data_IF_783945042432
#
_entry.id   IF_783945042432
#
_cell.length_a   1.000
_cell.length_b   1.000
_cell.length_c   1.000
_cell.angle_alpha   90.00
_cell.angle_beta   90.00
_cell.angle_gamma   90.00
#
_symmetry.space_group_name_H-M   'P 1'
#
loop_
_entity.id
_entity.type
_entity.pdbx_description
1 polymer ?
#
# COMPACT_ATOMS: atom_id res chain seq x y z
N UNK A 1 -36.38 -36.41 -56.57
CA UNK A 1 -36.22 -36.85 -54.87
C UNK A 1 -35.66 -36.04 -54.41
N UNK A 2 -34.14 -35.74 -55.70
CA UNK A 2 -32.88 -34.82 -55.21
C UNK A 2 -33.74 -33.68 -54.93
N UNK A 3 -34.44 -33.01 -55.26
CA UNK A 3 -34.85 -31.16 -54.78
C UNK A 3 -35.66 -30.92 -53.55
N UNK A 4 -36.35 -31.96 -52.83
CA UNK A 4 -36.86 -32.20 -52.23
C UNK A 4 -36.19 -32.54 -51.01
N UNK A 5 -35.14 -33.27 -51.25
CA UNK A 5 -34.28 -33.20 -50.21
C UNK A 5 -33.08 -32.05 -49.74
N UNK A 6 -32.76 -31.58 -50.92
CA UNK A 6 -32.31 -30.80 -50.82
C UNK A 6 -32.89 -29.18 -49.97
N UNK A 7 -33.87 -29.10 -50.26
CA UNK A 7 -35.09 -27.83 -49.66
C UNK A 7 -34.58 -28.26 -48.04
N UNK A 8 -34.76 -29.51 -47.94
CA UNK A 8 -34.99 -30.03 -46.59
C UNK A 8 -33.56 -29.45 -45.22
N UNK A 9 -32.47 -30.63 -46.52
CA UNK A 9 -31.71 -29.85 -45.75
C UNK A 9 -30.73 -28.12 -45.59
N UNK A 10 -30.84 -27.53 -46.68
CA UNK A 10 -31.07 -26.01 -45.88
C UNK A 10 -32.01 -25.44 -45.10
N UNK A 11 -33.33 -26.00 -45.30
CA UNK A 11 -34.23 -25.53 -43.87
C UNK A 11 -33.70 -25.72 -42.50
N UNK A 12 -33.31 -27.65 -41.97
CA UNK A 12 -32.65 -27.52 -41.23
C UNK A 12 -31.19 -27.35 -40.62
N UNK A 13 -30.76 -26.37 -42.26
CA UNK A 13 -29.43 -26.08 -41.76
C UNK A 13 -29.39 -24.62 -41.12
N UNK A 14 -30.48 -23.89 -41.73
CA UNK A 14 -31.05 -22.46 -41.07
C UNK A 14 -31.16 -22.57 -40.08
N UNK A 15 -32.16 -23.11 -39.43
CA UNK A 15 -32.71 -23.48 -37.86
C UNK A 15 -31.55 -24.04 -37.02
N UNK A 16 -30.32 -24.63 -37.25
CA UNK A 16 -29.61 -24.86 -36.39
C UNK A 16 -28.77 -23.44 -36.38
N UNK A 17 -28.16 -23.11 -37.46
CA UNK A 17 -27.52 -21.86 -37.28
C UNK A 17 -28.10 -20.74 -37.06
N UNK A 18 -29.43 -20.22 -36.83
CA UNK A 18 -30.52 -19.68 -36.09
C UNK A 18 -30.39 -19.75 -34.14
N UNK A 19 -30.73 -21.03 -34.10
CA UNK A 19 -30.80 -21.54 -33.10
C UNK A 19 -29.25 -21.28 -32.25
N UNK A 20 -28.15 -21.46 -32.78
CA UNK A 20 -26.75 -21.30 -32.65
C UNK A 20 -26.35 -20.06 -32.24
N UNK A 21 -27.06 -18.73 -32.84
CA UNK A 21 -26.72 -16.92 -33.07
C UNK A 21 -27.82 -17.08 -32.09
N UNK A 22 -28.90 -17.79 -31.79
CA UNK A 22 -29.53 -17.26 -30.68
C UNK A 22 -29.00 -17.71 -29.19
N UNK A 23 -28.53 -18.97 -29.10
CA UNK A 23 -27.63 -19.20 -28.04
C UNK A 23 -26.42 -18.66 -27.69
N UNK A 24 -26.03 -18.20 -28.81
CA UNK A 24 -24.70 -17.11 -28.83
C UNK A 24 -25.03 -16.00 -28.37
N UNK A 25 -26.05 -15.48 -28.49
CA UNK A 25 -26.77 -14.16 -28.38
C UNK A 25 -26.91 -14.28 -26.86
N UNK A 26 -27.38 -15.42 -26.14
CA UNK A 26 -27.69 -15.05 -25.12
C UNK A 26 -26.96 -15.72 -23.99
N UNK A 27 -25.61 -16.11 -24.75
CA UNK A 27 -24.39 -16.23 -23.67
C UNK A 27 -23.59 -14.83 -24.09
N UNK A 28 -24.15 -13.71 -25.12
CA UNK A 28 -23.40 -12.60 -24.55
C UNK A 28 -24.23 -11.24 -23.92
N UNK A 29 -25.45 -11.72 -22.88
CA UNK A 29 -25.97 -11.09 -23.01
C UNK A 29 -26.15 -11.37 -21.19
N UNK A 30 -25.12 -12.09 -20.57
CA UNK A 30 -25.47 -12.45 -19.34
C UNK A 30 -25.08 -10.68 -18.73
N UNK A 31 -25.59 -10.05 -18.90
CA UNK A 31 -25.37 -8.44 -18.47
C UNK A 31 -24.84 -8.55 -16.94
N UNK A 32 -23.49 -8.49 -16.81
CA UNK A 32 -22.61 -8.76 -15.56
C UNK A 32 -23.17 -7.61 -14.51
N UNK A 33 -24.03 -8.49 -13.69
CA UNK A 33 -24.65 -7.45 -12.62
C UNK A 33 -23.46 -6.77 -12.01
N UNK A 34 -24.13 -5.51 -12.36
CA UNK A 34 -22.94 -3.94 -11.64
C UNK A 34 -22.74 -4.33 -10.62
N UNK A 35 -20.87 -4.24 -10.35
CA UNK A 35 -20.18 -4.96 -8.94
C UNK A 35 -20.98 -4.16 -7.98
N UNK A 36 -20.99 -4.76 -6.90
CA UNK A 36 -21.64 -4.09 -5.71
C UNK A 36 -20.38 -3.31 -5.25
N UNK A 37 -20.90 -2.33 -3.51
CA UNK A 37 -20.11 -1.66 -3.62
C UNK A 37 -18.30 -1.85 -3.15
N UNK A 38 -18.46 -3.15 -2.87
CA UNK A 38 -17.26 -4.19 -2.11
C UNK A 38 -16.65 -4.40 -2.96
N UNK A 39 -17.27 -5.18 -4.10
CA UNK A 39 -16.30 -5.42 -5.10
C UNK A 39 -15.75 -4.76 -5.89
N UNK A 40 -16.33 -3.68 -6.00
CA UNK A 40 -15.75 -2.01 -6.77
C UNK A 40 -14.04 -2.03 -5.61
N UNK A 41 -14.51 -1.93 -4.21
CA UNK A 41 -13.47 -1.29 -3.21
C UNK A 41 -12.47 -2.66 -3.78
N UNK A 42 -12.53 -4.32 -3.48
CA UNK A 42 -11.54 -4.99 -3.87
C UNK A 42 -10.64 -4.88 -5.00
N UNK A 43 -11.49 -4.49 -6.24
CA UNK A 43 -10.91 -4.37 -7.23
C UNK A 43 -10.05 -2.99 -7.26
N UNK A 44 -10.14 -2.15 -6.99
CA UNK A 44 -9.75 -1.09 -6.43
C UNK A 44 -8.24 -1.34 -5.80
N UNK A 45 -8.70 -2.07 -4.44
CA UNK A 45 -7.48 -2.51 -3.89
C UNK A 45 -6.20 -3.26 -4.35
N UNK A 46 -6.92 -3.99 -5.40
CA UNK A 46 -5.90 -5.05 -6.08
C UNK A 46 -5.30 -3.36 -6.97
N UNK A 47 -5.97 -3.19 -7.99
CA UNK A 47 -5.70 -2.37 -8.97
C UNK A 47 -4.27 -1.03 -8.43
N UNK A 48 -4.45 -0.57 -7.18
CA UNK A 48 -4.17 0.35 -6.35
C UNK A 48 -2.45 -0.52 -6.39
N UNK A 49 -2.75 -1.41 -5.36
CA UNK A 49 -1.49 -2.12 -4.82
C UNK A 49 -0.28 -2.78 -5.70
N UNK A 50 -0.76 -3.35 -7.15
CA UNK A 50 -0.46 -3.83 -8.23
C UNK A 50 0.54 -2.69 -8.90
N UNK A 51 0.14 -1.25 -8.63
CA UNK A 51 0.88 -0.28 -9.31
C UNK A 51 2.34 -0.28 -9.22
N UNK A 52 3.35 -0.12 -10.29
CA UNK A 52 4.51 0.31 -10.20
C UNK A 52 4.67 1.99 -10.26
N UNK A 53 5.24 2.43 -9.32
CA UNK A 53 5.82 3.69 -9.25
C UNK A 53 7.46 4.04 -9.73
N UNK A 54 8.08 2.69 -9.76
CA UNK A 54 9.35 2.89 -10.33
C UNK A 54 9.26 2.76 -11.76
N UNK A 55 9.22 3.69 -13.01
CA UNK A 55 9.83 3.50 -14.20
C UNK A 55 11.08 2.99 -14.75
N UNK A 56 11.47 3.03 -13.76
CA UNK A 56 13.00 2.05 -14.36
C UNK A 56 13.97 1.55 -13.06
N UNK A 57 15.24 1.02 -13.31
CA UNK A 57 16.06 0.48 -12.08
C UNK A 57 17.09 1.38 -11.65
N UNK A 58 17.06 2.79 -11.49
CA UNK A 58 17.18 3.36 -10.45
C UNK A 58 16.37 4.07 -9.78
N UNK A 59 15.31 3.82 -10.21
CA UNK A 59 13.88 4.04 -8.93
C UNK A 59 13.48 3.23 -8.30
N UNK A 60 13.70 2.01 -8.47
CA UNK A 60 13.12 0.97 -8.15
C UNK A 60 15.22 0.73 -6.81
N UNK A 61 16.46 0.87 -7.65
CA UNK A 61 17.52 1.35 -6.73
C UNK A 61 17.30 2.13 -5.29
N UNK A 62 16.04 2.96 -5.36
CA UNK A 62 16.45 3.65 -4.68
C UNK A 62 15.62 2.87 -3.38
N UNK A 63 14.48 2.95 -4.03
CA UNK A 63 13.67 2.17 -2.80
C UNK A 63 14.25 0.80 -2.44
N UNK A 64 15.08 0.28 -3.21
CA UNK A 64 16.05 -0.69 -2.42
C UNK A 64 16.70 -0.45 -1.37
N UNK A 65 17.36 0.41 -1.52
CA UNK A 65 18.87 1.19 -0.44
C UNK A 65 17.44 1.80 0.84
N UNK A 66 16.67 2.46 0.34
CA UNK A 66 15.79 2.73 1.24
C UNK A 66 15.06 1.27 2.41
N UNK A 67 14.84 0.30 1.49
CA UNK A 67 14.46 -1.12 2.20
C UNK A 67 15.86 -1.68 3.24
N UNK A 68 16.86 -1.34 2.95
CA UNK A 68 18.46 -2.25 3.53
C UNK A 68 18.35 -1.52 4.83
N UNK A 69 17.29 -1.65 5.48
CA UNK A 69 17.57 -1.65 7.19
C UNK A 69 18.98 -2.15 7.95
N UNK A 70 19.73 -2.23 6.86
CA UNK A 70 21.00 -2.93 7.75
C UNK A 70 21.61 -4.51 7.18
N UNK A 71 21.44 -4.78 5.57
CA UNK A 71 21.73 -5.44 5.12
C UNK A 71 20.91 -6.33 3.92
N UNK A 72 21.49 -5.99 2.72
CA UNK A 72 21.74 -6.50 1.62
C UNK A 72 20.71 -7.88 1.11
N UNK A 73 19.53 -8.01 1.56
CA UNK A 73 19.38 -9.37 1.07
C UNK A 73 17.23 -9.02 1.14
N UNK A 74 16.89 -7.92 2.04
CA UNK A 74 15.52 -7.62 2.02
C UNK A 74 15.17 -6.01 1.11
N UNK A 75 15.67 -5.93 0.39
CA UNK A 75 15.14 -5.10 -0.48
C UNK A 75 13.12 -4.55 -0.56
N UNK A 76 12.55 -5.32 0.23
CA UNK A 76 11.22 -5.65 0.53
C UNK A 76 10.95 -5.22 1.61
N UNK A 77 11.06 -4.20 2.60
CA UNK A 77 10.01 -3.48 3.27
C UNK A 77 9.42 -2.92 2.29
N UNK A 78 8.42 -3.34 1.48
CA UNK A 78 7.40 -2.78 1.17
C UNK A 78 6.71 -2.29 1.89
N UNK A 79 6.35 -0.95 2.22
CA UNK A 79 5.24 -0.48 2.99
C UNK A 79 4.43 -0.97 2.20
N UNK A 80 3.03 -1.75 2.77
CA UNK A 80 1.56 -1.74 2.17
C UNK A 80 1.29 -0.63 1.19
N UNK A 81 1.81 0.22 1.11
CA UNK A 81 1.31 1.44 0.39
C UNK A 81 2.08 1.58 -0.31
N UNK A 82 3.30 1.26 -0.47
CA UNK A 82 4.35 1.58 -1.68
C UNK A 82 4.45 0.46 -3.03
N UNK A 83 4.37 0.76 -3.71
CA UNK A 83 4.86 0.22 -5.11
C UNK A 83 5.85 0.09 -5.86
N UNK A 84 6.18 -0.68 -5.28
CA UNK A 84 7.69 -1.16 -6.27
C UNK A 84 7.44 -2.74 -6.72
N UNK A 85 7.77 -2.99 -8.08
CA UNK A 85 8.23 -4.22 -8.98
C UNK A 85 9.29 -5.32 -8.07
N UNK A 86 9.42 -6.36 -7.95
CA UNK A 86 10.52 -6.96 -8.03
C UNK A 86 11.28 -6.87 -9.42
N UNK A 87 12.79 -6.52 -9.70
CA UNK A 87 13.22 -7.40 -10.54
C UNK A 87 13.34 -8.61 -11.31
N UNK A 88 13.22 -8.69 -12.06
CA UNK A 88 12.84 -10.51 -12.39
C UNK A 88 14.15 -11.37 -11.81
N UNK A 89 15.31 -10.68 -11.68
CA UNK A 89 16.72 -11.35 -10.84
C UNK A 89 16.05 -11.56 -9.51
N UNK A 90 15.51 -10.48 -8.67
CA UNK A 90 14.94 -10.92 -7.64
C UNK A 90 14.22 -12.20 -7.02
N UNK A 91 12.89 -11.69 -8.42
CA UNK A 91 12.14 -12.55 -8.08
C UNK A 91 12.16 -14.02 -8.51
N UNK A 92 13.18 -14.59 -9.58
CA UNK A 92 13.93 -15.87 -9.47
C UNK A 92 15.06 -16.46 -8.53
N UNK A 93 15.63 -15.55 -7.78
CA UNK A 93 16.55 -15.10 -6.51
C UNK A 93 15.65 -16.33 -5.49
N UNK A 94 14.50 -15.95 -4.94
CA UNK A 94 12.88 -15.89 -4.31
C UNK A 94 12.77 -16.87 -4.14
N UNK A 95 12.28 -17.31 -5.69
CA UNK A 95 11.99 -18.71 -6.05
C UNK A 95 12.87 -19.87 -5.70
N UNK A 96 13.89 -19.71 -6.21
CA UNK A 96 15.63 -20.55 -5.55
C UNK A 96 15.74 -20.53 -4.37
N UNK A 97 15.30 -19.46 -3.48
CA UNK A 97 15.34 -20.14 -2.52
C UNK A 97 14.29 -20.56 -1.58
N UNK A 98 13.15 -20.91 -2.09
CA UNK A 98 12.08 -21.51 -1.23
C UNK A 98 11.57 -22.83 -1.39
N UNK A 99 12.31 -23.52 -0.50
CA UNK A 99 11.75 -25.13 0.13
C UNK A 99 10.53 -25.45 -0.10
N UNK A 100 10.85 -26.50 -0.24
CA UNK A 100 9.26 -27.42 -0.72
C UNK A 100 8.33 -27.51 0.58
N UNK A 101 9.09 -27.44 1.65
CA UNK A 101 7.97 -27.44 2.75
C UNK A 101 7.81 -25.65 3.31
N UNK A 102 7.47 -24.74 2.19
CA UNK A 102 6.84 -23.82 2.47
C UNK A 102 7.21 -22.38 3.32
N UNK A 103 8.76 -22.57 2.99
CA UNK A 103 10.11 -21.20 3.43
C UNK A 103 11.00 -21.04 2.84
N UNK A 104 11.08 -20.11 3.25
CA UNK A 104 12.82 -19.63 3.02
C UNK A 104 14.01 -19.52 4.02
N UNK A 105 14.82 -20.35 3.24
CA UNK A 105 16.32 -20.77 4.21
C UNK A 105 16.78 -20.70 4.44
N UNK A 106 16.89 -19.29 3.75
CA UNK A 106 17.67 -17.85 4.77
C UNK A 106 16.70 -17.08 5.57
N UNK A 107 15.52 -17.47 6.31
CA UNK A 107 14.95 -16.72 7.46
C UNK A 107 15.03 -17.53 8.37
N UNK A 108 15.60 -16.88 10.16
CA UNK A 108 15.45 -17.49 11.35
C UNK A 108 14.45 -17.35 11.52
N UNK A 109 13.16 -18.73 11.66
CA UNK A 109 12.28 -18.24 11.78
C UNK A 109 11.86 -18.45 13.75
N UNK A 110 12.67 -19.22 13.91
CA UNK A 110 13.06 -18.70 15.59
C UNK A 110 13.21 -17.32 16.40
N UNK A 111 13.48 -16.60 15.43
CA UNK A 111 14.26 -15.53 16.33
C UNK A 111 13.39 -14.47 16.72
N UNK A 112 13.91 -14.23 17.92
CA UNK A 112 12.94 -13.46 19.18
C UNK A 112 13.35 -11.80 19.05
N UNK A 113 14.09 -11.39 17.98
CA UNK A 113 14.73 -9.76 18.29
C UNK A 113 13.32 -9.32 18.34
N UNK A 114 13.52 -8.25 19.24
CA UNK A 114 11.99 -6.49 19.01
C UNK A 114 12.30 -6.41 17.94
N UNK A 115 13.39 -5.73 17.21
CA UNK A 115 13.56 -4.55 16.19
C UNK A 115 13.80 -5.71 15.19
N UNK A 116 14.16 -5.67 13.75
CA UNK A 116 14.02 -6.59 12.75
C UNK A 116 13.97 -7.73 12.34
N UNK A 117 12.70 -7.98 13.17
CA UNK A 117 12.50 -9.59 13.16
C UNK A 117 12.30 -10.52 11.81
N UNK A 118 12.96 -11.17 11.59
CA UNK A 118 13.46 -12.10 10.85
C UNK A 118 12.14 -12.62 10.08
N UNK A 119 11.44 -13.57 10.46
CA UNK A 119 10.01 -14.08 10.15
C UNK A 119 9.05 -13.18 9.62
N UNK A 120 8.74 -11.67 9.79
CA UNK A 120 8.24 -10.97 9.14
C UNK A 120 8.83 -10.70 7.58
N UNK A 121 9.70 -11.09 6.69
CA UNK A 121 10.24 -11.09 5.76
C UNK A 121 9.50 -12.33 5.16
N UNK A 122 9.15 -13.49 5.45
CA UNK A 122 8.17 -14.37 5.20
C UNK A 122 7.38 -13.77 4.64
N UNK A 123 6.02 -12.89 4.78
CA UNK A 123 4.99 -12.32 4.63
C UNK A 123 5.40 -11.22 3.60
N UNK A 124 6.44 -10.36 3.77
CA UNK A 124 7.24 -9.44 3.26
C UNK A 124 7.40 -9.67 1.20
N UNK A 125 7.85 -11.25 1.48
CA UNK A 125 8.01 -11.65 0.15
C UNK A 125 7.00 -12.49 -0.38
N UNK A 126 6.05 -12.80 0.29
CA UNK A 126 5.11 -13.75 -0.14
C UNK A 126 3.92 -12.58 -0.82
N UNK A 127 3.58 -11.38 -0.15
CA UNK A 127 3.21 -9.80 -0.84
C UNK A 127 3.52 -9.33 -1.79
N UNK A 128 5.15 -9.36 -1.70
CA UNK A 128 5.43 -8.52 -3.25
C UNK A 128 5.56 -9.93 -4.63
N UNK A 129 5.71 -10.73 -4.18
CA UNK A 129 5.22 -12.29 -4.83
C UNK A 129 3.61 -12.23 -5.40
N UNK A 130 2.93 -12.18 -4.67
CA UNK A 130 0.88 -11.98 -4.62
C UNK A 130 0.88 -10.99 -5.71
N UNK A 131 1.58 -9.42 -5.35
CA UNK A 131 1.03 -8.09 -6.30
C UNK A 131 1.81 -8.54 -7.87
N UNK A 132 2.67 -9.34 -8.65
CA UNK A 132 3.60 -9.78 -9.60
C UNK A 132 2.28 -11.07 -10.01
N UNK A 133 2.16 -11.39 -9.22
CA UNK A 133 1.08 -12.91 -9.38
C UNK A 133 -0.32 -12.39 -9.85
N UNK A 134 -1.11 -11.02 -8.93
CA UNK A 134 -1.92 -10.58 -9.56
C UNK A 134 -1.89 -9.53 -10.85
N UNK A 135 -1.02 -8.65 -10.78
CA UNK A 135 -0.97 -8.09 -11.83
C UNK A 135 -1.02 -7.98 -13.47
N UNK A 136 -1.98 -7.98 -14.34
CA UNK A 136 -1.93 -8.70 -15.53
C UNK A 136 -0.80 -7.92 -16.75
N UNK A 137 -0.30 -6.83 -16.29
CA UNK A 137 0.53 -6.45 -16.54
C UNK A 137 2.02 -6.69 -16.25
N UNK A 138 2.15 -7.77 -15.36
CA UNK A 138 2.95 -8.37 -14.94
C UNK A 138 3.87 -9.66 -15.76
N UNK A 139 4.85 -9.72 -16.19
CA UNK A 139 5.18 -11.38 -16.82
C UNK A 139 5.38 -12.63 -16.03
N UNK A 140 4.89 -12.29 -14.82
CA UNK A 140 4.62 -13.48 -13.55
C UNK A 140 3.10 -13.49 -13.12
N UNK A 141 1.89 -12.67 -14.13
CA UNK A 141 0.63 -13.06 -13.74
C UNK A 141 0.12 -14.44 -13.84
N UNK A 142 -0.18 -15.09 -13.15
CA UNK A 142 -0.89 -16.22 -12.80
C UNK A 142 0.37 -17.05 -13.08
N UNK A 143 1.57 -16.79 -12.70
CA UNK A 143 2.43 -17.92 -12.77
C UNK A 143 2.18 -19.20 -11.49
N UNK A 144 1.91 -20.01 -12.18
CA UNK A 144 1.79 -21.43 -10.79
C UNK A 144 2.62 -21.79 -10.44
N UNK A 145 4.09 -21.43 -10.42
CA UNK A 145 5.16 -21.65 -9.51
C UNK A 145 4.90 -20.64 -8.20
N UNK A 146 4.51 -18.83 -8.50
CA UNK A 146 3.91 -18.22 -7.76
C UNK A 146 3.31 -18.44 -6.95
N UNK A 147 1.89 -18.94 -7.64
CA UNK A 147 0.53 -19.15 -6.83
C UNK A 147 0.94 -20.75 -5.80
N UNK A 148 1.78 -21.41 -6.94
CA UNK A 148 1.72 -22.44 -5.63
C UNK A 148 2.81 -22.42 -4.49
N UNK A 149 3.87 -21.07 -4.23
CA UNK A 149 4.59 -20.54 -3.62
C UNK A 149 3.63 -20.03 -2.45
N UNK A 150 2.73 -19.36 -2.86
CA UNK A 150 1.59 -18.51 -1.85
C UNK A 150 0.73 -19.59 -1.45
N UNK A 151 0.52 -20.69 -1.52
CA UNK A 151 -0.48 -21.31 -0.68
C UNK A 151 0.52 -22.67 0.17
N UNK A 152 1.40 -22.49 -0.04
CA UNK A 152 2.81 -23.53 0.78
C UNK A 152 3.61 -22.93 1.90
N UNK A 153 3.40 -20.85 1.32
CA UNK A 153 3.94 -20.19 2.35
C UNK A 153 2.96 -19.72 3.48
N UNK A 154 1.38 -19.82 2.80
CA UNK A 154 0.30 -19.52 4.04
C UNK A 154 -0.07 -20.84 4.53
N UNK A 155 0.37 -22.43 4.15
CA UNK A 155 0.16 -23.58 4.89
C UNK A 155 1.21 -23.50 6.01
N UNK A 156 2.49 -23.05 6.09
CA UNK A 156 4.00 -23.39 6.60
C UNK A 156 3.59 -22.14 7.81
N UNK A 157 3.32 -21.03 7.23
CA UNK A 157 3.00 -19.84 8.13
C UNK A 157 1.97 -20.26 9.27
N UNK A 158 1.17 -21.22 8.84
CA UNK A 158 -0.38 -21.45 9.81
C UNK A 158 0.26 -21.94 10.70
N UNK A 159 0.93 -23.18 10.41
CA UNK A 159 2.03 -24.51 11.24
C UNK A 159 2.85 -23.56 11.75
N UNK A 160 3.52 -23.12 11.77
CA UNK A 160 5.32 -22.31 12.36
C UNK A 160 4.81 -21.31 13.70
N UNK A 161 3.42 -20.48 13.38
CA UNK A 161 2.89 -19.81 14.03
C UNK A 161 4.04 -18.90 14.61
N UNK A 162 4.73 -17.91 13.75
CA UNK A 162 6.18 -17.25 14.71
C UNK A 162 5.35 -16.12 15.16
N UNK A 163 5.91 -15.99 16.35
CA UNK A 163 5.50 -14.88 17.49
C UNK A 163 7.14 -13.64 17.46
N UNK A 164 6.18 -12.42 17.27
CA UNK A 164 7.38 -11.09 17.96
C UNK A 164 6.95 -10.82 19.37
N UNK A 165 7.96 -10.42 19.95
CA UNK A 165 8.01 -9.94 21.65
C UNK A 165 7.49 -8.47 21.29
N UNK A 166 7.65 -7.74 19.91
CA UNK A 166 7.31 -6.26 19.51
C UNK A 166 5.43 -6.54 19.40
N UNK A 167 4.75 -6.01 19.73
CA UNK A 167 3.47 -6.17 20.00
C UNK A 167 2.52 -5.70 18.68
N UNK A 168 3.96 -4.43 18.06
CA UNK A 168 2.95 -4.22 16.63
C UNK A 168 3.37 -5.07 15.46
N UNK A 169 4.07 -6.31 15.92
CA UNK A 169 4.22 -7.29 14.26
C UNK A 169 2.93 -7.78 14.62
N UNK A 170 2.81 -8.11 15.74
CA UNK A 170 1.13 -9.28 16.04
C UNK A 170 -0.07 -8.29 16.18
N UNK A 171 -0.03 -7.37 16.03
CA UNK A 171 -1.25 -6.88 16.07
C UNK A 171 -1.63 -5.91 14.57
N UNK A 172 -0.61 -5.50 14.22
CA UNK A 172 -0.44 -4.61 13.43
C UNK A 172 0.27 -5.58 12.17
N UNK A 173 1.58 -5.43 11.59
CA UNK A 173 2.41 -6.11 10.82
C UNK A 173 2.15 -6.99 10.24
N UNK A 174 2.12 -8.25 11.03
CA UNK A 174 1.70 -9.50 10.26
C UNK A 174 0.43 -9.36 9.53
N UNK A 175 -1.15 -9.04 10.51
CA UNK A 175 -2.17 -8.82 10.00
C UNK A 175 -2.55 -8.13 8.41
N UNK A 176 -1.53 -7.44 8.43
CA UNK A 176 -1.28 -6.11 7.54
C UNK A 176 -0.98 -6.71 6.33
N UNK A 177 0.00 -7.36 6.78
CA UNK A 177 0.74 -8.21 5.05
C UNK A 177 -0.29 -9.58 4.70
N UNK A 178 -0.76 -10.12 5.77
CA UNK A 178 -1.51 -11.22 5.51
C UNK A 178 -2.54 -10.76 4.74
N UNK A 179 -3.33 -9.95 5.38
CA UNK A 179 -5.19 -9.72 4.72
C UNK A 179 -4.50 -8.87 3.13
N UNK A 180 -3.73 -8.25 3.00
CA UNK A 180 -3.21 -7.76 1.51
C UNK A 180 -3.33 -9.16 0.85
N UNK A 181 -2.12 -10.31 1.31
CA UNK A 181 -2.04 -11.15 0.35
C UNK A 181 -3.18 -11.99 -0.38
N UNK A 182 -4.09 -12.46 0.71
CA UNK A 182 -5.59 -12.83 1.34
C UNK A 182 -6.52 -11.90 -0.12
N UNK A 183 -6.47 -10.52 -0.19
CA UNK A 183 -7.21 -9.93 -0.94
C UNK A 183 -6.37 -10.55 -2.77
N UNK A 184 -5.03 -10.26 -2.48
CA UNK A 184 -4.85 -10.29 -4.23
C UNK A 184 -5.45 -11.89 -4.82
N UNK A 185 -5.23 -12.97 -3.96
CA UNK A 185 -5.26 -14.03 -4.24
C UNK A 185 -6.55 -14.87 -3.99
N UNK A 186 -7.32 -13.98 -3.42
CA UNK A 186 -9.18 -14.52 -2.79
C UNK A 186 -9.92 -15.47 -3.71
N UNK A 187 -9.50 -15.06 -4.90
CA UNK A 187 -10.42 -15.88 -5.69
C UNK A 187 -9.91 -17.53 -5.78
N UNK A 188 -8.87 -18.10 -5.10
CA UNK A 188 -8.01 -19.28 -5.15
C UNK A 188 -7.80 -19.73 -3.91
N UNK A 189 -8.21 -18.54 -2.88
CA UNK A 189 -8.29 -19.66 -1.50
C UNK A 189 -9.08 -20.54 -1.10
N UNK A 190 -8.54 -21.65 -0.79
CA UNK A 190 -9.51 -22.68 -0.23
C UNK A 190 -10.00 -22.25 1.81
N UNK A 191 -11.45 -22.76 2.15
CA UNK A 191 -11.30 -21.97 3.65
C UNK A 191 -11.37 -22.15 4.44
N UNK A 192 -10.44 -23.51 4.81
CA UNK A 192 -9.14 -23.37 5.63
C UNK A 192 -8.51 -22.39 5.50
N UNK A 193 -7.62 -22.16 4.34
CA UNK A 193 -7.18 -21.04 4.24
C UNK A 193 -7.37 -19.40 4.65
N UNK A 194 -8.78 -19.22 4.13
CA UNK A 194 -9.03 -18.29 4.44
C UNK A 194 -9.45 -18.12 5.80
N UNK A 195 -9.81 -19.23 6.60
CA UNK A 195 -10.36 -18.67 8.20
C UNK A 195 -8.99 -18.60 9.06
N UNK A 196 -7.86 -19.51 8.48
CA UNK A 196 -7.01 -19.70 9.47
C UNK A 196 -6.04 -17.95 9.28
N UNK A 197 -6.33 -17.53 7.73
CA UNK A 197 -6.29 -16.10 8.03
C UNK A 197 -6.93 -14.97 8.38
N UNK A 198 -8.15 -15.30 8.61
CA UNK A 198 -9.25 -14.37 9.24
C UNK A 198 -8.18 -14.22 10.83
N UNK A 199 -8.82 -15.48 11.83
CA UNK A 199 -8.13 -15.63 12.77
C UNK A 199 -6.91 -14.88 13.37
N UNK A 200 -5.75 -14.53 12.37
CA UNK A 200 -5.14 -13.85 12.44
C UNK A 200 -4.97 -12.33 12.45
N UNK A 201 -5.99 -12.02 11.74
CA UNK A 201 -6.27 -10.72 10.96
C UNK A 201 -7.10 -9.81 12.24
N UNK A 202 -8.02 -10.31 13.01
CA UNK A 202 -8.92 -10.27 13.92
C UNK A 202 -7.89 -9.97 15.44
N UNK A 203 -6.06 -9.86 15.72
CA UNK A 203 -5.62 -9.42 16.32
C UNK A 203 -5.56 -7.93 16.06
N UNK A 204 -5.92 -7.74 14.72
CA UNK A 204 -5.96 -6.21 14.82
C UNK A 204 -7.57 -5.53 14.93
N UNK A 205 -7.75 -5.09 16.68
CA UNK A 205 -8.72 -4.42 16.94
C UNK A 205 -8.53 -3.08 17.28
N UNK A 206 -9.80 -2.39 16.66
CA UNK A 206 -9.75 -1.16 17.11
C UNK A 206 -9.20 -0.26 18.19
N UNK A 207 -8.57 0.73 17.72
CA UNK A 207 -8.01 1.47 19.29
C UNK A 207 -6.82 2.37 18.63
N UNK A 208 -6.06 3.30 19.73
CA UNK A 208 -4.82 3.73 19.66
C UNK A 208 -5.12 5.10 19.33
N UNK A 209 -4.12 5.88 18.39
CA UNK A 209 -4.22 6.66 18.15
C UNK A 209 -3.24 7.36 16.80
N UNK A 210 -3.30 8.11 16.37
CA UNK A 210 -2.12 8.18 14.85
C UNK A 210 -2.89 7.40 14.30
N UNK A 211 -1.20 7.18 13.56
CA UNK A 211 -1.01 5.86 12.76
C UNK A 211 -1.14 4.78 13.10
N UNK A 212 -1.32 4.83 14.50
CA UNK A 212 -1.18 2.84 14.49
C UNK A 212 -2.95 2.43 14.25
N UNK A 213 -3.53 3.71 14.84
CA UNK A 213 -5.11 3.62 14.82
C UNK A 213 -5.28 3.10 13.22
N UNK A 214 -4.79 4.23 12.33
CA UNK A 214 -4.65 4.01 10.58
C UNK A 214 -4.64 2.72 10.02
N UNK A 215 -3.56 1.79 10.68
CA UNK A 215 -2.90 0.92 10.31
C UNK A 215 -4.18 -0.31 11.07
N UNK A 216 -4.86 -0.25 12.35
CA UNK A 216 -5.37 -1.51 12.65
C UNK A 216 -6.73 -1.00 11.78
N UNK A 217 -7.46 0.03 11.66
CA UNK A 217 -8.68 0.28 11.14
C UNK A 217 -8.32 -0.20 9.93
N UNK A 218 -7.27 0.18 8.98
CA UNK A 218 -7.63 -0.58 7.44
C UNK A 218 -6.48 -1.85 7.39
N UNK A 219 -6.58 -2.65 8.53
CA UNK A 219 -6.77 -4.07 8.71
C UNK A 219 -7.92 -4.54 8.63
N UNK A 220 -8.83 -3.99 9.99
CA UNK A 220 -10.10 -4.20 9.85
C UNK A 220 -10.81 -4.29 8.47
N UNK A 221 -10.83 -3.57 7.34
CA UNK A 221 -11.35 -2.71 5.92
C UNK A 221 -10.57 -3.83 5.31
N UNK A 222 -10.05 -4.36 5.27
CA UNK A 222 -9.54 -5.35 4.84
C UNK A 222 -10.22 -6.22 4.94
N UNK A 223 -10.05 -6.96 6.27
CA UNK A 223 -10.83 -8.03 6.91
C UNK A 223 -12.55 -8.07 6.49
N UNK A 224 -13.20 -6.91 6.46
CA UNK A 224 -14.22 -6.93 5.83
C UNK A 224 -14.67 -7.14 4.24
N UNK A 225 -13.58 -6.52 3.88
CA UNK A 225 -13.33 -6.85 2.37
C UNK A 225 -13.43 -8.14 1.72
N UNK A 226 -12.67 -9.22 2.56
CA UNK A 226 -12.41 -10.81 2.63
C UNK A 226 -13.53 -11.32 3.28
N UNK A 227 -14.47 -10.90 4.10
CA UNK A 227 -15.90 -11.59 4.52
C UNK A 227 -17.13 -10.99 4.09
N UNK A 228 -16.95 -10.50 3.11
CA UNK A 228 -18.42 -9.59 2.85
C UNK A 228 -19.48 -8.89 3.64
N UNK A 229 -18.48 -8.50 4.71
CA UNK A 229 -18.84 -7.57 5.55
C UNK A 229 -19.25 -6.10 5.49
N UNK A 230 -20.11 -5.63 5.17
CA UNK A 230 -20.29 -4.36 5.24
C UNK A 230 -20.20 -3.12 6.45
N UNK A 231 -20.91 -3.68 7.41
CA UNK A 231 -21.10 -3.31 8.43
C UNK A 231 -19.08 -2.63 8.67
N UNK A 232 -18.27 -3.85 8.91
CA UNK A 232 -16.89 -3.83 8.97
C UNK A 232 -16.19 -2.60 8.05
N UNK A 233 -16.33 -2.90 6.93
CA UNK A 233 -15.54 -1.92 6.01
C UNK A 233 -15.93 -0.44 6.46
N UNK A 234 -17.57 -0.24 6.78
CA UNK A 234 -17.97 1.21 7.08
C UNK A 234 -17.18 1.42 8.24
N UNK A 235 -17.70 0.85 9.08
CA UNK A 235 -16.66 1.11 10.68
C UNK A 235 -15.69 1.30 10.77
N UNK A 236 -14.43 0.13 9.80
CA UNK A 236 -13.32 0.66 9.87
C UNK A 236 -12.82 1.78 9.13
N UNK A 237 -13.81 2.16 8.14
CA UNK A 237 -13.52 3.39 7.33
C UNK A 237 -13.68 4.68 8.03
N UNK A 238 -14.69 4.93 8.79
CA UNK A 238 -14.83 5.72 10.03
C UNK A 238 -13.70 5.89 10.96
N UNK A 239 -13.31 4.69 11.74
CA UNK A 239 -12.19 4.91 12.25
C UNK A 239 -11.03 5.48 11.53
N UNK A 240 -10.74 4.89 10.43
CA UNK A 240 -9.59 5.93 9.88
C UNK A 240 -10.28 7.44 9.33
N UNK A 241 -11.22 7.89 9.10
CA UNK A 241 -11.56 8.95 9.09
C UNK A 241 -11.81 9.86 10.32
N UNK A 242 -11.56 9.54 11.64
CA UNK A 242 -11.28 9.82 13.29
C UNK A 242 -9.97 10.97 13.34
N UNK A 243 -9.09 9.83 12.29
CA UNK A 243 -7.62 10.53 12.59
C UNK A 243 -7.30 11.29 11.06
N UNK A 244 -8.40 11.86 10.26
CA UNK A 244 -8.24 13.29 9.67
C UNK A 244 -8.91 13.83 9.83
N UNK A 245 -7.93 14.57 10.81
CA UNK A 245 -8.42 15.68 12.21
C UNK A 245 -7.15 16.57 12.24
N UNK A 246 -7.15 17.50 12.49
CA UNK A 246 -5.70 18.61 13.11
C UNK A 246 -6.45 18.17 14.79
N UNK A 247 -5.44 18.20 15.53
CA UNK A 247 -5.51 17.60 17.02
C UNK A 247 -4.40 18.67 17.67
N UNK A 248 -4.43 18.39 18.69
CA UNK A 248 -3.49 18.70 19.97
C UNK A 248 -2.97 17.48 20.91
N UNK A 249 -3.23 16.47 20.12
CA UNK A 249 -2.69 15.13 20.44
C UNK A 249 -1.88 14.46 19.17
N UNK A 250 -1.40 13.13 19.68
CA UNK A 250 -0.80 12.34 18.25
C UNK A 250 -1.99 12.83 16.97
N UNK A 251 -0.96 13.14 16.10
CA UNK A 251 -1.61 13.49 14.70
C UNK A 251 -1.24 14.91 14.14
N UNK A 252 -2.11 15.41 13.15
CA UNK A 252 -1.84 16.33 12.51
C UNK A 252 -2.20 17.94 13.41
N UNK A 253 -1.26 18.33 13.76
CA UNK A 253 -1.20 19.95 14.09
C UNK A 253 -1.82 20.64 13.11
N UNK A 254 -2.29 22.30 14.00
CA UNK A 254 -2.72 23.00 13.42
C UNK A 254 -1.41 23.88 12.50
N UNK A 255 -0.44 23.73 12.92
CA UNK A 255 0.64 24.23 11.72
C UNK A 255 1.07 23.14 10.85
N UNK A 256 0.40 22.14 10.61
CA UNK A 256 0.40 21.37 9.83
C UNK A 256 2.08 20.05 9.82
N UNK A 257 2.43 20.22 10.95
CA UNK A 257 3.47 19.30 11.76
C UNK A 257 2.69 17.64 11.96
N UNK A 258 3.18 16.99 12.13
CA UNK A 258 2.71 15.18 12.43
C UNK A 258 3.55 14.80 14.13
N UNK A 259 2.61 15.02 14.84
CA UNK A 259 3.20 14.25 16.25
C UNK A 259 2.84 12.83 16.24
N UNK A 260 3.90 12.38 16.83
CA UNK A 260 3.63 10.55 17.45
C UNK A 260 4.75 10.61 18.12
N UNK A 261 3.96 9.70 19.39
CA UNK A 261 4.72 9.36 20.54
C UNK A 261 5.18 10.33 21.53
N UNK A 262 4.07 11.70 22.01
CA UNK A 262 4.06 13.08 22.69
C UNK A 262 4.52 14.06 21.55
N UNK A 263 5.11 15.05 21.68
CA UNK A 263 5.22 15.89 20.94
C UNK A 263 6.59 15.85 20.18
N UNK A 264 6.44 15.42 19.16
CA UNK A 264 8.01 15.01 18.41
C UNK A 264 7.29 15.02 17.28
N UNK A 265 8.08 15.93 16.21
CA UNK A 265 7.96 15.87 14.78
C UNK A 265 8.11 14.31 14.12
N UNK A 266 7.15 13.93 13.30
CA UNK A 266 7.81 12.74 12.99
C UNK A 266 7.20 12.62 11.12
N UNK A 267 7.84 13.32 10.67
CA UNK A 267 7.70 13.00 8.88
C UNK A 267 8.17 12.65 8.36
N UNK A 268 9.49 11.90 8.24
CA UNK A 268 10.06 11.04 7.83
C UNK A 268 10.07 9.37 8.96
N UNK A 269 8.84 9.48 9.45
CA UNK A 269 8.43 8.07 10.33
C UNK A 269 6.83 7.60 10.22
N UNK A 270 6.11 7.75 11.22
CA UNK A 270 4.90 7.94 11.73
C UNK A 270 4.10 8.96 10.33
N UNK A 271 4.59 10.24 10.21
CA UNK A 271 3.95 10.84 9.59
C UNK A 271 3.77 10.46 7.78
N UNK A 272 4.87 10.14 7.88
CA UNK A 272 5.25 9.74 6.00
C UNK A 272 4.38 8.61 6.18
N UNK A 273 4.47 7.28 6.95
CA UNK A 273 3.41 6.15 6.94
C UNK A 273 2.06 6.71 6.91
N UNK A 274 1.72 7.94 7.71
CA UNK A 274 0.04 8.29 8.01
C UNK A 274 -0.17 8.79 6.32
N UNK A 275 0.59 9.67 5.92
CA UNK A 275 0.63 9.90 4.42
C UNK A 275 0.41 8.86 3.20
N UNK A 276 1.03 7.88 3.59
CA UNK A 276 0.82 6.68 2.49
C UNK A 276 -0.50 5.65 3.02
N UNK A 277 -0.76 5.95 3.80
CA UNK A 277 -1.66 4.83 4.02
C UNK A 277 -3.08 5.77 3.56
N UNK A 278 -3.24 7.04 4.09
CA UNK A 278 -3.97 7.49 3.61
C UNK A 278 -4.19 8.26 2.60
N UNK A 279 -3.48 8.34 1.82
CA UNK A 279 -3.35 8.53 -0.03
C UNK A 279 -3.72 6.97 -0.57
N UNK A 280 -3.42 5.99 0.05
CA UNK A 280 -3.73 4.61 -0.50
C UNK A 280 -5.41 4.58 -0.53
N UNK A 281 -5.76 4.46 0.75
CA UNK A 281 -7.13 4.60 0.85
C UNK A 281 -8.23 5.60 -0.28
N UNK A 282 -7.59 6.73 0.33
CA UNK A 282 -8.42 7.71 -0.44
C UNK A 282 -8.40 7.54 -1.73
N UNK A 283 -7.83 6.52 -2.70
CA UNK A 283 -7.44 6.59 -4.28
C UNK A 283 -8.04 4.75 -4.37
N UNK A 284 -8.25 3.76 -3.62
CA UNK A 284 -9.60 2.62 -3.02
C UNK A 284 -10.40 2.96 -2.81
N UNK A 285 -10.84 4.17 -2.18
CA UNK A 285 -11.98 4.35 -1.76
C UNK A 285 -13.06 5.42 -2.92
N UNK A 286 -12.05 5.77 -3.62
CA UNK A 286 -12.45 7.01 -4.61
C UNK A 286 -13.72 6.03 -5.87
N UNK A 287 -14.52 6.93 -5.68
CA UNK A 287 -15.95 7.18 -6.05
C UNK A 287 -17.13 5.89 -5.91
N UNK A 288 -16.35 5.27 -4.67
CA UNK A 288 -17.33 4.27 -3.81
C UNK A 288 -18.33 5.09 -2.72
N UNK A 289 -19.12 4.45 -1.83
CA UNK A 289 -19.94 5.26 -0.72
C UNK A 289 -18.95 5.26 0.43
N UNK A 290 -17.99 4.77 0.29
CA UNK A 290 -16.72 4.92 1.72
C UNK A 290 -15.88 6.13 1.50
N UNK A 291 -15.78 6.79 0.61
CA UNK A 291 -14.73 7.61 0.14
C UNK A 291 -15.07 8.94 1.43
N UNK A 292 -13.71 9.37 1.49
CA UNK A 292 -13.78 10.64 3.09
C UNK A 292 -14.17 11.53 2.51
N UNK A 293 -14.78 12.83 3.45
CA UNK A 293 -15.40 14.11 2.77
C UNK A 293 -14.70 15.03 2.16
N UNK A 294 -15.17 15.20 1.37
CA UNK A 294 -13.72 16.86 0.86
C UNK A 294 -13.43 17.40 2.06
N UNK A 295 -14.10 17.98 3.02
CA UNK A 295 -13.60 18.52 4.44
C UNK A 295 -11.80 17.63 4.95
N UNK A 296 -12.38 16.53 5.09
CA UNK A 296 -11.08 15.06 4.91
C UNK A 296 -9.64 14.99 3.90
N UNK A 297 -10.45 14.82 3.46
CA UNK A 297 -9.45 14.91 1.50
C UNK A 297 -8.54 16.46 1.67
N UNK A 298 -9.28 17.74 1.91
CA UNK A 298 -8.22 18.61 2.24
C UNK A 298 -7.57 18.81 3.60
N UNK A 299 -7.66 18.38 4.59
CA UNK A 299 -6.48 17.96 5.72
C UNK A 299 -5.43 17.14 5.02
N UNK A 300 -5.84 16.37 4.05
CA UNK A 300 -4.43 15.17 3.70
C UNK A 300 -4.01 15.92 2.89
N UNK A 301 -4.36 16.91 1.54
CA UNK A 301 -3.74 17.72 1.03
C UNK A 301 -2.90 18.64 1.49
N UNK A 302 -3.21 19.32 2.74
CA UNK A 302 -2.22 20.09 3.51
C UNK A 302 -1.57 19.83 4.11
N UNK A 303 -1.39 18.93 5.55
CA UNK A 303 -0.32 17.93 5.63
C UNK A 303 0.63 17.61 4.48
N UNK A 304 0.21 17.10 3.56
CA UNK A 304 0.95 16.55 2.75
C UNK A 304 1.45 17.84 1.96
N UNK A 305 1.33 18.95 1.50
CA UNK A 305 1.99 20.23 0.81
C UNK A 305 2.94 21.13 1.90
N UNK A 306 1.90 21.28 2.90
CA UNK A 306 2.76 22.30 3.96
C UNK A 306 3.16 21.69 4.94
N UNK A 307 3.15 20.34 5.35
CA UNK A 307 4.05 19.61 6.03
C UNK A 307 5.29 18.63 5.20
N UNK A 308 4.82 17.56 4.95
CA UNK A 308 5.90 16.31 4.49
C UNK A 308 6.95 16.86 3.49
N UNK A 309 5.94 17.47 2.39
CA UNK A 309 6.55 17.88 0.84
C UNK A 309 7.47 18.84 1.87
N UNK A 310 7.19 19.68 2.17
CA UNK A 310 8.38 21.22 2.73
C UNK A 310 9.48 20.06 3.29
N UNK A 311 9.73 19.33 3.49
CA UNK A 311 11.15 18.43 4.06
C UNK A 311 11.72 17.73 3.32
N UNK A 312 11.64 17.92 2.00
CA UNK A 312 11.90 16.80 1.29
C UNK A 312 12.70 18.15 0.24
N UNK A 313 13.96 17.80 -0.05
CA UNK A 313 14.68 18.46 -0.84
C UNK A 313 15.92 17.79 -1.89
N UNK A 314 15.71 18.12 -3.45
CA UNK A 314 16.24 17.58 -4.26
C UNK A 314 16.03 15.82 -4.27
N UNK A 315 15.09 15.59 -3.59
CA UNK A 315 14.90 14.25 -3.60
C UNK A 315 15.38 13.67 -2.90
N UNK A 316 15.30 14.18 -1.30
CA UNK A 316 16.26 13.89 -0.24
C UNK A 316 15.56 14.02 1.40
N UNK A 317 14.52 13.13 1.87
CA UNK A 317 14.17 13.90 3.10
C UNK A 317 14.94 14.55 4.13
N UNK A 318 14.60 15.66 4.59
CA UNK A 318 15.83 16.12 5.71
C UNK A 318 15.55 15.24 6.61
N UNK A 319 16.94 14.67 7.37
CA UNK A 319 17.01 13.81 8.94
C UNK A 319 16.28 14.41 9.85
N UNK A 320 16.16 15.74 10.50
CA UNK A 320 15.95 16.23 11.57
C UNK A 320 14.22 16.76 12.07
N UNK A 321 13.44 16.18 10.08
CA UNK A 321 12.26 15.42 10.42
C UNK A 321 11.74 14.50 10.63
N UNK A 322 12.40 13.64 10.98
CA UNK A 322 12.51 12.04 10.54
C UNK A 322 12.07 11.17 11.75
N UNK A 323 11.89 12.11 12.56
CA UNK A 323 11.40 11.61 14.39
C UNK A 323 12.59 10.84 15.02
N UNK A 324 12.45 9.14 15.05
CA UNK A 324 13.25 8.40 15.69
C UNK A 324 13.82 7.42 14.54
N UNK A 325 13.78 7.76 13.15
CA UNK A 325 14.32 6.79 11.85
C UNK A 325 15.09 7.81 11.43
N UNK A 326 16.35 8.07 11.99
CA UNK A 326 17.10 9.29 11.58
C UNK A 326 18.38 7.96 10.88
N UNK A 327 18.43 7.01 9.85
CA UNK A 327 19.24 5.95 9.24
C UNK A 327 20.06 6.46 7.86
N UNK A 328 21.23 6.58 8.25
CA UNK A 328 22.27 6.52 6.54
C UNK A 328 21.27 5.96 5.41
N UNK A 329 21.22 7.15 4.94
CA UNK A 329 20.56 6.85 3.23
C UNK A 329 19.51 6.47 3.22
N UNK A 330 18.48 6.68 4.49
CA UNK A 330 17.42 7.11 4.32
C UNK A 330 16.57 7.96 3.37
N UNK A 331 16.91 8.76 3.47
CA UNK A 331 16.73 10.36 3.10
C UNK A 331 15.72 9.99 1.27
N UNK A 332 16.60 9.46 0.30
CA UNK A 332 15.80 9.30 -0.86
C UNK A 332 14.49 8.94 -1.00
N UNK A 333 14.66 7.38 0.06
CA UNK A 333 14.10 6.34 -0.40
C UNK A 333 12.09 6.91 0.59
N UNK A 334 12.12 7.50 1.83
CA UNK A 334 11.68 8.86 2.20
C UNK A 334 10.82 9.79 1.44
N UNK A 335 11.77 10.24 0.35
CA UNK A 335 11.28 11.50 -0.37
C UNK A 335 10.50 10.37 -1.39
N UNK A 336 10.94 9.20 -1.98
CA UNK A 336 10.03 8.63 -2.83
C UNK A 336 9.05 7.83 -2.38
N UNK A 337 8.20 7.63 -1.50
CA UNK A 337 7.50 7.33 -0.28
C UNK A 337 6.63 8.48 -0.57
N UNK A 338 6.78 9.73 -0.16
CA UNK A 338 6.29 10.99 -0.38
C UNK A 338 5.65 11.25 -1.60
N UNK A 339 6.28 11.06 -2.27
CA UNK A 339 6.44 11.13 -3.88
C UNK A 339 4.89 10.08 -4.22
N UNK A 340 5.28 8.80 -4.13
CA UNK A 340 3.88 7.89 -3.90
C UNK A 340 2.58 8.28 -3.62
N UNK A 341 2.54 9.00 -2.39
CA UNK A 341 1.64 9.07 -1.51
C UNK A 341 1.10 10.62 -2.21
N UNK A 342 1.55 11.51 -2.95
CA UNK A 342 1.75 12.29 -3.64
C UNK A 342 0.91 11.88 -4.90
N UNK A 343 1.51 11.00 -5.53
CA UNK A 343 0.70 10.89 -7.18
C UNK A 343 -0.55 9.91 -6.44
N UNK A 344 -0.83 9.43 -5.40
CA UNK A 344 -2.51 9.12 -5.37
C UNK A 344 -2.99 10.30 -5.44
N UNK A 345 -2.79 10.87 -3.84
CA UNK A 345 -3.77 12.26 -4.33
C UNK A 345 -3.85 12.97 -5.70
N UNK A 346 -3.11 12.75 -6.47
CA UNK A 346 -3.09 13.62 -7.77
C UNK A 346 -4.04 12.52 -8.55
N UNK A 347 -3.76 11.36 -8.53
CA UNK A 347 -4.98 10.55 -9.19
C UNK A 347 -6.49 10.92 -9.15
N UNK A 348 -6.87 11.18 -7.85
CA UNK A 348 -8.06 11.86 -7.71
C UNK A 348 -8.26 12.97 -8.63
N UNK A 349 -7.96 13.46 -9.47
CA UNK A 349 -7.73 14.95 -10.48
C UNK A 349 -8.65 16.20 -9.53
N UNK A 350 -8.85 15.83 -8.01
CA UNK A 350 -9.36 16.90 -7.29
C UNK A 350 -8.63 18.34 -7.40
N UNK A 351 -9.25 19.79 -7.43
CA UNK A 351 -8.75 20.89 -7.50
C UNK A 351 -7.41 21.32 -6.81
N UNK A 352 -6.46 21.64 -7.87
CA UNK A 352 -4.85 21.62 -7.20
C UNK A 352 -3.97 20.45 -7.44
N UNK A 353 -4.95 19.14 -7.71
CA UNK A 353 -3.93 17.98 -8.21
C UNK A 353 -2.36 18.00 -9.05
N UNK A 354 -2.48 19.27 -9.48
CA UNK A 354 -1.33 19.33 -10.34
C UNK A 354 -0.20 19.58 -9.48
N UNK A 355 -0.08 20.05 -8.08
CA UNK A 355 0.85 20.64 -7.39
C UNK A 355 1.47 19.01 -6.87
N UNK A 356 0.89 18.11 -6.63
CA UNK A 356 0.99 16.56 -5.93
C UNK A 356 2.09 16.21 -7.00
N UNK A 357 1.25 15.91 -8.55
CA UNK A 357 1.69 15.17 -9.77
C UNK A 357 3.30 15.93 -9.99
N UNK A 358 3.30 17.69 -10.24
CA UNK A 358 4.80 17.93 -10.22
C UNK A 358 5.92 17.85 -8.81
N UNK A 359 5.07 17.35 -7.56
CA UNK A 359 6.07 17.11 -6.93
C UNK A 359 6.42 15.49 -7.00
N UNK A 360 5.79 15.05 -6.98
CA UNK A 360 5.97 13.37 -7.64
C UNK A 360 7.00 13.16 -8.28
N UNK A 361 6.82 13.25 -9.59
CA UNK A 361 7.42 13.80 -10.82
C UNK A 361 8.62 14.35 -10.86
N UNK A 362 9.11 15.21 -10.21
CA UNK A 362 10.75 15.59 -9.79
C UNK A 362 11.42 14.73 -8.76
N UNK A 363 10.73 14.19 -7.72
CA UNK A 363 11.21 13.09 -6.75
C UNK A 363 11.48 12.13 -7.78
N UNK A 364 10.64 11.26 -8.56
CA UNK A 364 10.99 9.89 -8.72
C UNK A 364 12.01 10.16 -10.71
N UNK A 365 11.82 11.38 -11.19
CA UNK A 365 12.42 11.75 -12.33
C UNK A 365 13.78 12.57 -11.70
N UNK A 366 14.83 11.98 -11.68
CA UNK A 366 16.23 12.29 -11.25
C UNK A 366 16.55 14.01 -11.67
N UNK A 367 16.41 14.39 -13.04
CA UNK A 367 16.65 15.12 -14.17
C UNK A 367 16.11 16.70 -13.65
N UNK A 368 14.94 16.41 -13.22
CA UNK A 368 13.78 17.30 -12.91
C UNK A 368 13.74 17.99 -11.06
N UNK A 369 15.01 18.57 -10.86
CA UNK A 369 15.23 18.64 -9.76
C UNK A 369 14.40 20.33 -8.22
N UNK A 370 14.03 20.78 -9.38
CA UNK A 370 13.61 21.88 -8.60
C UNK A 370 11.67 22.26 -8.64
N UNK A 371 11.28 21.77 -7.21
CA UNK A 371 9.78 21.27 -6.84
C UNK A 371 8.95 22.62 -6.72
N UNK A 372 9.63 23.58 -6.94
CA UNK A 372 9.06 25.15 -7.43
C UNK A 372 8.69 26.03 -5.58
N UNK A 373 8.80 24.58 -4.46
CA UNK A 373 8.52 25.56 -2.77
C UNK A 373 9.56 26.28 -2.55
N UNK A 374 9.44 27.49 -1.88
CA UNK A 374 10.29 28.54 -1.22
C UNK A 374 9.59 28.92 -0.40
N UNK A 375 10.20 29.59 0.07
CA UNK A 375 9.98 30.58 1.30
C UNK A 375 10.48 30.08 2.73
N UNK A 376 10.45 30.50 3.65
CA UNK A 376 10.19 29.80 5.25
C UNK A 376 9.06 28.82 5.50
N UNK A 377 8.81 28.12 6.57
CA UNK A 377 8.06 27.33 6.37
C UNK A 377 8.96 27.12 8.38
N UNK A 378 7.96 27.40 9.49
CA UNK A 378 8.28 26.91 10.32
C UNK A 378 6.92 26.46 11.50
N UNK A 379 6.63 25.51 12.14
CA UNK A 379 6.35 24.59 13.01
C UNK A 379 6.64 24.39 14.22
N UNK A 380 5.53 25.67 15.04
CA UNK A 380 5.50 26.01 16.50
C UNK A 380 5.62 24.92 17.05
N UNK A 381 4.40 24.24 16.69
CA UNK A 381 4.05 22.79 17.67
C UNK A 381 5.19 21.76 17.94
N UNK A 382 6.26 21.81 16.95
CA UNK A 382 7.18 20.93 16.98
C UNK A 382 8.56 21.51 17.44
N UNK A 383 9.05 23.03 17.21
CA UNK A 383 9.80 23.69 17.44
C UNK A 383 10.96 23.79 16.42
N UNK A 384 10.39 23.36 15.33
CA UNK A 384 11.29 23.17 13.95
C UNK A 384 10.67 24.32 13.06
N UNK A 385 12.31 24.69 11.82
CA UNK A 385 12.00 25.27 10.81
C UNK A 385 12.59 25.05 9.62
N UNK A 386 12.04 25.42 8.57
CA UNK A 386 12.86 25.46 7.29
C UNK A 386 13.13 26.79 6.27
N UNK A 387 13.74 26.86 5.54
CA UNK A 387 14.09 28.21 4.80
C UNK A 387 14.78 27.39 2.87
N UNK A 388 14.02 27.55 2.22
CA UNK A 388 14.02 27.24 1.08
C UNK A 388 14.26 28.31 0.02
N UNK A 389 14.78 28.06 -1.18
CA UNK A 389 15.55 28.91 -1.98
C UNK A 389 15.35 28.57 -3.63
N UNK A 390 15.65 28.56 -4.51
CA UNK A 390 15.96 27.58 -5.71
C UNK A 390 17.50 27.09 -5.62
N UNK A 391 18.04 27.59 -4.93
CA UNK A 391 19.61 26.87 -4.43
C UNK A 391 19.72 26.38 -3.19
N UNK A 392 19.28 26.73 -2.45
CA UNK A 392 19.73 26.20 -1.33
C UNK A 392 18.66 25.86 -0.12
N UNK A 393 18.57 24.87 0.70
CA UNK A 393 17.57 24.50 1.42
C UNK A 393 18.81 24.87 2.81
N UNK A 394 18.10 25.15 4.19
CA UNK A 394 18.77 24.92 5.35
C UNK A 394 17.16 24.61 6.40
N UNK A 395 17.18 24.08 7.55
CA UNK A 395 16.48 23.53 8.53
C UNK A 395 16.92 23.81 9.86
N UNK A 396 16.04 23.87 10.87
CA UNK A 396 16.52 24.44 12.06
C UNK A 396 15.54 23.55 13.42
N UNK A 397 15.91 22.45 13.83
CA UNK A 397 15.31 21.56 14.93
C UNK A 397 15.81 21.82 16.06
N UNK A 398 15.07 22.79 17.21
CA UNK A 398 15.28 23.26 18.28
C UNK A 398 14.53 22.06 19.41
N UNK A 399 14.89 22.31 20.83
CA UNK A 399 14.37 21.91 21.96
C UNK A 399 13.96 22.30 22.95
N UNK A 400 12.91 22.25 23.76
CA UNK A 400 11.91 23.35 24.35
C UNK A 400 11.66 22.42 25.16
N UNK A 401 10.85 22.57 26.59
CA UNK A 401 9.85 22.15 27.30
C UNK A 401 8.57 21.51 26.79
N UNK A 402 8.72 21.57 25.98
CA UNK A 402 7.16 21.56 25.00
C UNK A 402 7.32 20.45 23.82
N UNK A 403 8.75 20.23 23.79
CA UNK A 403 8.65 19.40 22.74
C UNK A 403 9.72 18.21 22.57
N UNK A 404 9.86 17.24 22.56
CA UNK A 404 10.58 16.06 23.14
C UNK A 404 11.63 15.89 21.62
N UNK A 405 12.80 15.70 21.86
CA UNK A 405 14.11 16.27 20.94
C UNK A 405 14.72 15.11 20.06
#
# INVERSE_FOLDING_TARGET
GTAVFHKFLVTVMNGLRTAFLAALLFLTTARACPAGPLDRVRQAFVDVSVMSYAPDGEATERFVRYSDYGRANDVLLLQLYTSVHLPDGEVRRLLGLFDAGGFWSDIDYDDRTRGRWQPSLHLTRMYALAKLYADPASAWHGDGRIGGLLHKGLAYWYAKKPSSLNWWHGEIGVPKKLAAILLMIRGELSGPELEQGLRIIERSRFGRTGQNKVWLAGNNLMRGLLTDDEALVAEARDQIAEEIVVTDGEGIQDDWSFHQHGPQIQFGNYGLAYAEGLSFWLRVLDGTPYMFSDAQCAVIEKLMREGICRSIWRGVMDPSFCGRQVFIDSGPGKASSAAVAAENIAALKRPGYRVFRRFAKRILEPENRSDGLRGPRYYDRSDCGIYRTATWYASIRMHSDRTIG
#
